data_IF_065845634182
#
_entry.id   IF_065845634182
#
_cell.length_a   1.000
_cell.length_b   1.000
_cell.length_c   1.000
_cell.angle_alpha   90.00
_cell.angle_beta   90.00
_cell.angle_gamma   90.00
#
_symmetry.space_group_name_H-M   'P 1'
#
loop_
_entity.id
_entity.type
_entity.pdbx_description
1 polymer ?
#
# COMPACT_ATOMS: atom_id res chain seq x y z
N UNK A 1 -11.19 -4.80 -1.60
CA UNK A 1 -11.09 -4.92 -0.53
C UNK A 1 -9.67 -6.61 -0.44
N UNK A 2 -10.22 -7.07 -1.32
CA UNK A 2 -9.46 -8.91 -1.69
C UNK A 2 -8.10 -8.51 -2.10
N UNK A 3 -8.29 -7.98 -2.89
CA UNK A 3 -7.02 -7.42 -3.88
C UNK A 3 -6.04 -6.80 -3.47
N UNK A 4 -6.10 -5.55 -2.74
CA UNK A 4 -5.52 -4.70 -2.34
C UNK A 4 -4.70 -5.74 -1.29
N UNK A 5 -5.47 -6.63 -0.20
CA UNK A 5 -5.20 -7.45 0.79
C UNK A 5 -4.26 -8.18 0.19
N UNK A 6 -4.25 -9.00 -0.73
CA UNK A 6 -3.39 -9.91 -1.45
C UNK A 6 -1.84 -9.17 -2.07
N UNK A 7 -2.40 -7.97 -2.42
CA UNK A 7 -1.19 -6.60 -3.13
C UNK A 7 -0.55 -6.91 -1.70
N UNK A 8 -0.96 -6.34 -0.69
CA UNK A 8 0.00 -5.57 0.58
C UNK A 8 0.89 -7.29 1.08
N UNK A 9 0.57 -8.24 1.16
CA UNK A 9 0.84 -9.61 1.14
C UNK A 9 2.10 -9.94 0.43
N UNK A 10 2.35 -9.46 -0.71
CA UNK A 10 3.31 -10.07 -1.35
C UNK A 10 4.45 -8.65 -1.39
N UNK A 11 4.50 -7.94 -0.49
CA UNK A 11 5.20 -6.81 -0.62
C UNK A 11 6.78 -6.98 -0.19
N UNK A 12 7.03 -8.05 0.83
CA UNK A 12 8.13 -8.57 1.30
C UNK A 12 8.91 -9.74 0.32
N UNK A 13 8.02 -10.33 -0.37
CA UNK A 13 8.22 -11.07 -1.61
C UNK A 13 9.14 -10.07 -3.02
N UNK A 14 8.37 -9.10 -3.15
CA UNK A 14 9.24 -7.72 -3.98
C UNK A 14 10.18 -7.20 -3.47
N UNK A 15 10.09 -6.81 -1.87
CA UNK A 15 11.42 -6.29 -1.79
C UNK A 15 12.51 -7.19 -1.63
N UNK A 16 12.22 -8.74 -1.01
CA UNK A 16 13.93 -9.34 -1.71
C UNK A 16 13.64 -9.91 -2.95
N UNK A 17 13.18 -9.49 -3.80
CA UNK A 17 12.94 -9.88 -5.57
C UNK A 17 14.16 -8.77 -6.06
N UNK A 18 13.79 -7.36 -5.07
CA UNK A 18 14.52 -6.30 -5.43
C UNK A 18 16.23 -6.42 -4.75
N UNK A 19 16.10 -6.60 -4.01
CA UNK A 19 17.43 -6.97 -3.24
C UNK A 19 18.15 -8.20 -3.96
N UNK A 20 17.51 -9.16 -4.46
CA UNK A 20 18.52 -10.55 -5.21
C UNK A 20 18.89 -9.75 -6.44
N UNK A 21 18.32 -8.90 -6.95
CA UNK A 21 18.32 -8.97 -8.58
C UNK A 21 18.60 -7.62 -8.56
N UNK A 22 19.34 -6.84 -7.12
CA UNK A 22 19.83 -5.55 -7.67
C UNK A 22 19.20 -4.43 -8.38
N UNK A 23 17.81 -4.65 -8.54
CA UNK A 23 16.73 -3.96 -9.57
C UNK A 23 15.91 -2.74 -8.40
N UNK A 24 15.85 -2.05 -8.18
CA UNK A 24 14.87 -1.04 -7.27
C UNK A 24 13.64 -0.32 -7.96
N UNK A 25 13.38 -1.06 -9.64
CA UNK A 25 12.61 -0.51 -10.51
C UNK A 25 11.25 -1.65 -9.99
N UNK A 26 11.75 -3.01 -9.57
CA UNK A 26 9.97 -3.67 -8.76
C UNK A 26 9.71 -3.33 -8.03
N UNK A 27 10.65 -2.15 -6.59
CA UNK A 27 9.81 -1.39 -5.82
C UNK A 27 9.03 -0.61 -6.42
N UNK A 28 9.55 0.46 -7.56
CA UNK A 28 8.42 1.15 -7.96
C UNK A 28 7.47 0.87 -8.74
N UNK A 29 7.33 -0.48 -9.45
CA UNK A 29 5.88 -0.69 -10.24
C UNK A 29 5.42 -1.26 -8.92
N UNK A 30 5.86 -2.37 -8.34
CA UNK A 30 4.67 -2.20 -6.93
C UNK A 30 4.01 -1.29 -6.10
N UNK A 31 4.94 -0.23 -5.44
CA UNK A 31 4.19 0.85 -5.19
C UNK A 31 3.21 1.82 -5.96
N UNK A 32 3.25 1.67 -7.32
CA UNK A 32 2.38 2.12 -8.18
C UNK A 32 1.46 1.58 -8.45
N UNK A 33 1.59 0.17 -8.61
CA UNK A 33 0.14 -0.78 -8.64
C UNK A 33 -0.72 -1.02 -7.01
N UNK A 34 -0.04 -0.65 -6.11
CA UNK A 34 -0.31 -0.67 -4.67
C UNK A 34 -1.40 0.88 -4.53
N UNK A 35 -0.72 2.04 -5.57
CA UNK A 35 -1.47 3.52 -4.78
C UNK A 35 -2.51 2.67 -5.85
N UNK A 36 -2.43 2.20 -7.21
CA UNK A 36 -3.78 2.19 -7.97
C UNK A 36 -5.10 1.35 -7.15
N UNK A 37 -4.27 0.33 -6.56
CA UNK A 37 -5.99 -0.54 -5.81
C UNK A 37 -5.81 0.24 -5.00
N UNK A 38 -5.22 0.85 -4.01
CA UNK A 38 -5.76 1.60 -2.93
C UNK A 38 -6.61 2.86 -3.46
N UNK A 39 -6.77 3.71 -4.66
CA UNK A 39 -7.47 4.09 -5.19
C UNK A 39 -8.96 3.75 -5.17
N UNK A 40 -8.86 2.90 -6.14
CA UNK A 40 -10.04 1.66 -6.26
C UNK A 40 -10.81 1.24 -5.03
N UNK A 41 -9.97 0.76 -4.12
CA UNK A 41 -10.69 0.32 -2.62
C UNK A 41 -11.34 1.53 -2.17
N UNK A 42 -10.44 3.19 -2.16
CA UNK A 42 -10.81 4.41 -1.66
C UNK A 42 -12.20 4.28 -1.73
N UNK A 43 -13.02 4.55 -3.63
CA UNK A 43 -13.80 4.43 -4.46
C UNK A 43 -14.65 3.77 -3.71
N UNK A 44 -14.57 3.19 -4.02
CA UNK A 44 -15.39 1.76 -4.40
C UNK A 44 -15.92 0.75 -2.13
N UNK A 45 -15.07 1.72 -1.46
CA UNK A 45 -15.56 0.83 0.04
C UNK A 45 -15.19 2.41 0.97
N UNK A 46 -16.23 3.04 0.93
CA UNK A 46 -16.13 4.17 1.63
C UNK A 46 -15.88 3.72 3.52
N UNK A 47 -14.61 4.30 4.22
CA UNK A 47 -14.22 3.96 5.14
C UNK A 47 -15.17 4.95 6.42
N UNK A 48 -15.35 5.79 5.94
CA UNK A 48 -16.22 6.41 7.34
C UNK A 48 -17.61 6.44 7.26
N UNK A 49 -18.34 5.82 6.49
CA UNK A 49 -19.54 5.61 5.82
C UNK A 49 -19.65 3.70 6.21
N UNK A 50 -18.89 2.90 6.49
CA UNK A 50 -18.70 2.04 7.28
C UNK A 50 -20.28 1.48 8.15
N UNK A 51 -20.70 0.50 7.48
CA UNK A 51 -21.82 0.03 8.32
C UNK A 51 -21.95 -0.41 9.20
N UNK A 52 -20.30 -0.89 10.32
CA UNK A 52 -20.14 -1.44 11.62
C UNK A 52 -19.28 -1.02 11.91
N UNK A 53 -18.56 -0.94 13.03
CA UNK A 53 -17.45 -0.66 14.08
C UNK A 53 -16.26 -1.35 13.12
N UNK A 54 -16.96 -2.82 13.39
CA UNK A 54 -15.98 -4.08 12.74
C UNK A 54 -15.17 -3.77 11.20
N UNK A 55 -16.33 -3.06 10.11
CA UNK A 55 -15.96 -3.21 8.94
C UNK A 55 -15.15 -1.68 8.98
N UNK A 56 -15.42 -0.60 10.15
CA UNK A 56 -14.70 0.67 9.71
C UNK A 56 -13.03 0.28 10.04
N UNK A 57 -13.11 -0.35 11.48
CA UNK A 57 -11.67 -0.69 11.77
C UNK A 57 -10.85 -1.55 10.69
N UNK A 58 -11.30 -2.05 10.31
CA UNK A 58 -10.74 -2.89 9.16
C UNK A 58 -10.21 -1.98 7.91
N UNK A 59 -11.11 -1.51 7.60
CA UNK A 59 -11.11 -0.42 6.39
C UNK A 59 -9.60 0.25 6.51
N UNK A 60 -9.67 1.05 7.97
CA UNK A 60 -8.80 2.20 8.61
C UNK A 60 -7.54 1.51 8.80
N UNK A 61 -7.36 0.19 9.21
CA UNK A 61 -6.18 -0.64 9.13
C UNK A 61 -5.39 -0.47 7.27
N UNK A 62 -6.20 -1.31 6.50
CA UNK A 62 -5.48 -1.16 4.92
C UNK A 62 -5.27 0.01 5.21
N UNK A 63 -5.65 1.41 5.08
CA UNK A 63 -5.36 2.27 4.77
C UNK A 63 -4.31 2.80 5.60
N UNK A 64 -3.84 2.70 6.51
CA UNK A 64 -3.11 2.67 7.67
C UNK A 64 -1.75 1.86 7.16
N UNK A 65 -1.87 0.68 6.51
CA UNK A 65 -0.48 -0.33 6.62
C UNK A 65 -0.44 -0.13 4.52
N UNK A 66 -1.49 0.29 4.18
CA UNK A 66 -0.56 1.08 3.03
C UNK A 66 0.44 2.16 2.46
N UNK A 67 -0.52 2.94 3.80
CA UNK A 67 0.21 3.98 4.08
C UNK A 67 1.80 3.91 4.30
N UNK A 68 2.09 2.95 5.45
CA UNK A 68 3.43 2.66 5.95
C UNK A 68 4.50 2.14 5.02
N UNK A 69 3.30 0.91 4.13
CA UNK A 69 4.17 0.09 3.30
C UNK A 69 5.21 1.59 2.04
N UNK A 70 3.93 2.21 1.36
CA UNK A 70 4.21 3.46 0.72
C UNK A 70 5.40 4.23 1.18
N UNK A 71 5.72 4.67 2.65
CA UNK A 71 6.44 5.59 3.36
C UNK A 71 7.83 4.53 3.32
N UNK A 72 7.82 3.11 3.55
CA UNK A 72 9.26 2.56 3.90
C UNK A 72 9.97 2.31 2.49
N UNK A 73 8.75 1.96 1.24
CA UNK A 73 9.08 1.94 -0.11
C UNK A 73 9.63 3.30 -0.77
N UNK A 74 9.12 4.36 -0.66
CA UNK A 74 9.57 5.49 -0.55
C UNK A 74 11.10 6.25 0.29
N UNK A 75 10.97 5.73 1.20
CA UNK A 75 12.22 5.91 1.92
C UNK A 75 13.67 4.95 1.27
N UNK A 76 13.47 3.32 0.72
CA UNK A 76 14.22 3.18 0.39
C UNK A 76 14.78 3.49 -0.74
N UNK A 77 13.60 3.67 -1.54
CA UNK A 77 14.02 4.28 -2.40
C UNK A 77 14.63 5.69 -2.74
N UNK A 78 15.07 6.32 -1.20
CA UNK A 78 15.75 7.66 -0.73
C UNK A 78 14.92 8.84 -1.41
N UNK A 79 13.54 8.59 -1.25
CA UNK A 79 12.16 9.45 -1.93
C UNK A 79 12.15 10.24 -0.49
N UNK A 80 12.06 11.64 -0.29
CA UNK A 80 11.62 12.02 1.31
C UNK A 80 9.99 12.56 0.76
N UNK A 81 9.24 11.61 2.27
CA UNK A 81 7.54 11.82 1.88
C UNK A 81 7.14 12.66 2.84
N UNK A 82 6.33 14.19 2.31
CA UNK A 82 5.95 14.97 2.86
C UNK A 82 4.24 14.49 3.36
N UNK A 83 3.75 14.67 4.86
CA UNK A 83 2.56 14.52 5.51
C UNK A 83 1.62 15.01 4.27
N UNK A 84 1.70 16.17 3.75
CA UNK A 84 0.42 16.28 2.86
C UNK A 84 1.30 17.41 1.77
N UNK A 85 0.43 17.00 0.87
CA UNK A 85 1.05 17.79 -0.52
C UNK A 85 0.11 18.78 -0.55
#
# INVERSE_FOLDING_TARGET
EHNLAVHLVKFADRLLQAANENYPHYICSYIYDLAVLFMRFYENCPIMKAANQKQHDSRLAFAALTSEILKVSLNLLGIEVVAQM
#
